data_IF_220092155280
#
_entry.id   IF_220092155280
#
_cell.length_a   1.000
_cell.length_b   1.000
_cell.length_c   1.000
_cell.angle_alpha   90.00
_cell.angle_beta   90.00
_cell.angle_gamma   90.00
#
_symmetry.space_group_name_H-M   'P 1'
#
loop_
_entity.id
_entity.type
_entity.pdbx_description
1 polymer ?
#
# COMPACT_ATOMS: atom_id res chain seq x y z
N UNK A 1 24.61 -3.87 2.30
CA UNK A 1 23.76 -3.50 3.61
C UNK A 1 21.99 -3.75 2.74
N UNK A 2 21.21 -4.24 3.80
CA UNK A 2 20.30 -5.12 3.32
C UNK A 2 19.23 -3.67 2.99
N UNK A 3 18.24 -3.43 1.89
CA UNK A 3 17.88 -2.30 1.35
C UNK A 3 15.92 -2.52 2.40
N UNK A 4 15.93 -1.80 2.70
CA UNK A 4 14.20 -1.85 3.06
C UNK A 4 13.30 -2.33 1.86
N UNK A 5 13.75 -0.57 0.91
CA UNK A 5 13.12 -1.13 -0.28
C UNK A 5 12.94 -2.86 -1.30
N UNK A 6 13.97 -2.96 -1.03
CA UNK A 6 14.15 -4.68 -1.93
C UNK A 6 13.35 -5.28 -0.69
N UNK A 7 13.41 -5.59 0.60
CA UNK A 7 12.62 -6.40 1.68
C UNK A 7 11.01 -6.07 1.88
N UNK A 8 10.67 -5.06 1.43
CA UNK A 8 9.59 -4.30 0.96
C UNK A 8 8.70 -4.90 -0.35
N UNK A 9 9.22 -4.64 -1.14
CA UNK A 9 9.20 -5.07 -2.52
C UNK A 9 8.80 -6.95 -2.40
N UNK A 10 9.70 -7.87 -1.90
CA UNK A 10 9.95 -9.08 -2.27
C UNK A 10 8.66 -9.62 -0.92
N UNK A 11 8.52 -8.87 0.01
CA UNK A 11 7.07 -9.30 0.99
C UNK A 11 5.86 -9.23 0.16
N UNK A 12 5.79 -7.71 -0.29
CA UNK A 12 4.67 -7.67 -1.19
C UNK A 12 4.64 -7.84 -2.83
N UNK A 13 5.02 -8.39 -3.10
CA UNK A 13 4.86 -9.33 -4.23
C UNK A 13 4.49 -11.20 -3.69
N UNK A 14 5.26 -11.75 -2.69
CA UNK A 14 4.90 -12.80 -2.08
C UNK A 14 3.71 -13.02 -1.10
N UNK A 15 3.02 -11.75 -1.06
CA UNK A 15 1.88 -11.73 -0.87
C UNK A 15 0.48 -11.73 -1.71
N UNK A 16 1.43 -11.18 -2.85
CA UNK A 16 0.45 -10.63 -4.35
C UNK A 16 -0.09 -11.98 -4.95
N UNK A 17 1.28 -13.12 -5.51
CA UNK A 17 1.52 -14.55 -5.69
C UNK A 17 0.76 -15.26 -4.88
N UNK A 18 0.73 -15.20 -3.28
CA UNK A 18 0.21 -15.68 -2.47
C UNK A 18 -1.24 -15.62 -2.36
N UNK A 19 -1.99 -14.68 -2.90
CA UNK A 19 -3.07 -14.24 -2.91
C UNK A 19 -4.07 -14.75 -4.76
N UNK A 20 -3.29 -14.57 -5.25
CA UNK A 20 -3.31 -15.39 -6.51
C UNK A 20 -3.48 -16.76 -6.73
N UNK A 21 -3.04 -17.12 -6.20
CA UNK A 21 -3.01 -18.76 -5.96
C UNK A 21 -4.03 -19.82 -5.06
N UNK A 22 -4.64 -20.63 -5.74
CA UNK A 22 -5.52 -21.48 -4.77
C UNK A 22 -4.54 -22.98 -4.56
N UNK A 23 -3.21 -22.90 -5.02
CA UNK A 23 -2.71 -24.26 -5.31
C UNK A 23 -1.80 -24.22 -3.72
N UNK A 24 -2.40 -25.14 -2.86
CA UNK A 24 -1.84 -25.40 -1.22
C UNK A 24 0.10 -25.27 -1.46
N UNK A 25 0.78 -25.96 -2.51
CA UNK A 25 2.14 -26.38 -2.37
C UNK A 25 2.64 -24.40 -2.88
N UNK A 26 2.05 -24.08 -3.72
CA UNK A 26 2.64 -22.48 -4.41
C UNK A 26 1.94 -21.32 -3.15
N UNK A 27 0.97 -21.45 -2.05
CA UNK A 27 0.82 -21.02 -0.96
C UNK A 27 2.22 -21.05 0.33
N UNK A 28 2.03 -22.71 0.13
CA UNK A 28 2.80 -22.81 1.41
C UNK A 28 4.46 -21.85 0.95
N UNK A 29 5.26 -22.02 -0.87
CA UNK A 29 6.30 -21.47 -1.16
C UNK A 29 6.42 -19.90 -0.91
N UNK A 30 4.70 -19.13 -0.73
CA UNK A 30 4.97 -17.92 -0.61
C UNK A 30 4.84 -17.35 0.47
N UNK A 31 4.75 -18.03 1.31
CA UNK A 31 4.01 -18.12 2.70
C UNK A 31 5.80 -18.01 3.59
N UNK A 32 6.26 -19.14 3.11
CA UNK A 32 7.52 -19.31 3.63
C UNK A 32 8.21 -18.33 3.21
N UNK A 33 8.72 -17.30 2.04
CA UNK A 33 9.49 -16.28 1.56
C UNK A 33 8.99 -15.07 2.51
N UNK A 34 7.66 -14.95 2.29
CA UNK A 34 6.87 -13.99 3.71
C UNK A 34 7.83 -13.59 4.86
N UNK A 35 7.81 -14.90 5.19
CA UNK A 35 8.21 -15.42 6.78
C UNK A 35 9.83 -14.81 6.51
N UNK A 36 10.89 -15.32 5.83
CA UNK A 36 11.97 -15.34 5.61
C UNK A 36 12.35 -13.49 5.81
N UNK A 37 11.44 -12.98 5.28
CA UNK A 37 11.81 -11.33 5.14
C UNK A 37 11.04 -10.79 6.69
N UNK A 38 10.34 -11.19 7.15
CA UNK A 38 9.67 -11.15 8.59
C UNK A 38 10.27 -11.68 9.75
N UNK A 39 11.41 -12.68 9.69
CA UNK A 39 12.20 -13.23 10.61
C UNK A 39 13.60 -12.29 10.41
N UNK A 40 14.07 -12.21 9.54
CA UNK A 40 15.52 -11.03 9.11
C UNK A 40 15.20 -9.64 9.41
N UNK A 41 14.24 -9.31 8.87
CA UNK A 41 13.66 -7.58 9.62
C UNK A 41 14.74 -7.01 10.75
N UNK A 42 14.61 -7.72 11.91
CA UNK A 42 15.35 -7.30 12.97
C UNK A 42 16.90 -7.15 12.95
N UNK A 43 17.11 -8.45 12.08
CA UNK A 43 18.66 -8.54 11.82
C UNK A 43 19.14 -7.69 10.95
N UNK A 44 18.38 -6.64 10.10
CA UNK A 44 18.61 -5.95 8.96
C UNK A 44 17.82 -4.43 9.42
N UNK A 45 18.19 -4.35 11.11
CA UNK A 45 17.70 -2.95 11.47
C UNK A 45 16.45 -2.35 11.02
N UNK A 46 15.59 -3.48 10.61
CA UNK A 46 14.27 -2.87 10.39
C UNK A 46 13.23 -3.74 11.42
N UNK A 47 12.07 -2.41 11.51
CA UNK A 47 10.76 -3.27 12.27
C UNK A 47 10.00 -4.64 11.31
N UNK A 48 9.65 -5.24 12.11
CA UNK A 48 8.52 -5.88 10.86
C UNK A 48 7.56 -5.03 10.15
N UNK A 49 6.71 -4.10 11.09
CA UNK A 49 5.73 -3.28 10.39
C UNK A 49 6.63 -2.51 9.35
N UNK A 50 7.61 -2.23 8.93
CA UNK A 50 8.43 -1.42 8.21
C UNK A 50 8.55 -2.34 6.72
N UNK A 51 8.94 -3.86 6.84
CA UNK A 51 9.01 -4.39 6.57
C UNK A 51 7.58 -5.03 5.26
N UNK A 52 6.24 -5.22 6.01
CA UNK A 52 4.95 -5.93 6.12
C UNK A 52 4.48 -4.12 5.75
N UNK A 53 4.50 -3.19 5.79
CA UNK A 53 4.15 -1.95 5.35
C UNK A 53 2.51 -2.15 6.14
N UNK A 54 2.87 -2.84 7.24
CA UNK A 54 2.08 -2.50 8.07
C UNK A 54 0.76 -3.10 7.99
N UNK A 55 0.47 -4.32 7.18
CA UNK A 55 -0.57 -5.16 6.97
C UNK A 55 -0.61 -6.45 7.74
N UNK A 56 -1.21 -7.03 7.64
CA UNK A 56 -1.48 -8.43 8.16
C UNK A 56 -1.41 -9.15 6.77
N UNK A 57 -1.23 -10.18 7.48
CA UNK A 57 -1.12 -11.52 6.18
C UNK A 57 -1.41 -12.76 6.88
N UNK A 58 -1.23 -13.86 5.66
CA UNK A 58 -1.89 -14.53 5.96
C UNK A 58 -1.39 -15.65 7.56
N UNK A 59 -1.88 -16.03 8.56
CA UNK A 59 -1.55 -16.91 9.63
C UNK A 59 -0.68 -17.86 9.27
N UNK A 60 -0.89 -18.91 8.32
CA UNK A 60 0.12 -19.35 7.82
C UNK A 60 1.67 -19.40 7.35
N UNK A 61 1.53 -17.80 7.90
CA UNK A 61 3.30 -17.39 7.55
C UNK A 61 3.92 -17.96 8.92
N UNK A 62 2.78 -17.47 10.03
CA UNK A 62 4.01 -17.39 11.37
C UNK A 62 4.08 -18.88 11.51
N UNK A 63 3.58 -19.86 11.17
CA UNK A 63 4.10 -21.42 11.22
C UNK A 63 5.88 -21.96 10.65
N UNK A 64 6.46 -20.83 10.02
CA UNK A 64 7.46 -20.42 8.99
C UNK A 64 8.37 -19.47 9.54
N UNK A 65 7.86 -18.45 10.27
CA UNK A 65 8.72 -17.67 11.02
C UNK A 65 9.38 -18.19 12.39
N UNK A 66 11.05 -17.58 12.03
CA UNK A 66 11.78 -18.40 12.86
C UNK A 66 12.52 -20.00 12.52
N UNK A 67 11.66 -20.40 10.92
CA UNK A 67 12.43 -21.90 10.71
C UNK A 67 13.48 -22.10 10.14
N UNK A 68 14.39 -22.47 10.94
CA UNK A 68 16.28 -22.74 10.26
C UNK A 68 15.98 -23.06 9.25
N UNK A 69 14.84 -23.83 8.64
CA UNK A 69 14.76 -24.50 7.00
C UNK A 69 13.94 -23.83 6.02
N UNK A 70 13.98 -22.43 6.47
CA UNK A 70 13.00 -21.75 5.61
C UNK A 70 14.33 -21.59 4.10
N UNK A 71 14.32 -22.44 3.14
CA UNK A 71 15.61 -22.30 1.99
C UNK A 71 15.20 -20.88 1.63
N UNK A 72 16.74 -20.72 0.78
CA UNK A 72 16.86 -20.11 0.08
C UNK A 72 15.92 -20.27 -1.33
N UNK A 73 14.95 -20.18 -1.73
CA UNK A 73 14.26 -20.45 -2.80
C UNK A 73 14.91 -18.79 -4.24
N UNK A 74 15.67 -18.93 -4.62
CA UNK A 74 16.38 -17.97 -5.29
C UNK A 74 15.16 -16.79 -5.45
N UNK A 75 14.20 -17.74 -6.07
CA UNK A 75 13.33 -15.71 -6.26
C UNK A 75 13.64 -15.13 -7.46
N UNK A 76 13.24 -13.97 -7.35
CA UNK A 76 13.49 -12.86 -8.04
C UNK A 76 14.14 -12.05 -7.55
N UNK A 77 14.97 -10.96 -8.03
CA UNK A 77 16.11 -10.07 -7.36
C UNK A 77 15.39 -9.09 -6.46
N UNK A 78 15.82 -7.86 -5.71
CA UNK A 78 14.87 -7.15 -4.73
C UNK A 78 14.78 -5.79 -6.40
N UNK A 79 15.64 -5.82 -7.14
CA UNK A 79 15.01 -4.93 -8.39
C UNK A 79 14.04 -4.97 -8.84
N UNK A 80 14.10 -6.81 -9.71
CA UNK A 80 12.51 -7.48 -9.89
C UNK A 80 11.74 -6.97 -9.26
N UNK A 81 11.84 -7.47 -8.29
CA UNK A 81 10.39 -7.15 -7.20
C UNK A 81 9.95 -5.81 -6.86
N UNK A 82 11.25 -4.50 -6.59
CA UNK A 82 10.27 -3.43 -6.65
C UNK A 82 9.86 -2.76 -7.97
N UNK A 83 10.65 -3.71 -8.94
CA UNK A 83 10.00 -3.44 -10.43
C UNK A 83 8.52 -3.77 -10.45
N UNK A 84 8.54 -5.06 -10.25
CA UNK A 84 6.91 -5.77 -10.47
C UNK A 84 6.00 -4.99 -9.10
N UNK A 85 6.20 -4.25 -8.23
CA UNK A 85 5.41 -3.63 -7.61
C UNK A 85 5.18 -2.51 -8.05
N UNK A 86 5.69 -1.60 -8.53
CA UNK A 86 5.89 -0.76 -8.86
C UNK A 86 5.20 -0.49 -10.40
N UNK A 87 5.63 -1.37 -11.32
CA UNK A 87 4.61 -1.72 -12.34
C UNK A 87 3.42 -1.95 -11.95
N UNK A 88 2.71 -2.40 -10.68
CA UNK A 88 0.93 -2.90 -10.71
C UNK A 88 0.36 -1.26 -9.78
N UNK A 89 0.98 -0.05 -9.80
CA UNK A 89 0.54 1.03 -9.87
C UNK A 89 1.30 2.32 -10.72
N UNK A 90 -0.08 3.18 -11.26
CA UNK A 90 0.94 3.81 -12.40
C UNK A 90 0.61 5.17 -11.78
N UNK A 91 2.19 5.94 -11.68
CA UNK A 91 2.41 6.88 -11.06
C UNK A 91 3.31 7.89 -11.88
N UNK A 92 2.63 7.73 -12.83
CA UNK A 92 2.94 8.69 -13.91
C UNK A 92 3.05 9.99 -14.17
N UNK A 93 1.37 10.42 -13.34
CA UNK A 93 0.91 11.98 -12.95
C UNK A 93 0.47 12.24 -11.83
N UNK A 94 1.30 11.77 -10.38
CA UNK A 94 1.23 11.95 -9.18
C UNK A 94 1.55 12.95 -8.45
N UNK A 95 0.48 13.81 -8.23
CA UNK A 95 0.22 15.37 -7.52
C UNK A 95 1.21 14.98 -6.08
N UNK A 96 2.65 15.37 -5.75
CA UNK A 96 2.80 15.97 -4.43
C UNK A 96 3.02 16.99 -3.66
N UNK A 97 2.56 17.10 -2.49
CA UNK A 97 2.72 17.78 -1.63
C UNK A 97 3.06 17.86 -0.06
N UNK A 98 2.86 18.93 0.80
CA UNK A 98 3.56 18.59 1.80
C UNK A 98 4.56 18.13 2.20
N UNK A 99 5.29 17.92 3.65
CA UNK A 99 6.27 17.55 3.58
C UNK A 99 5.83 16.61 5.22
N UNK A 100 6.83 15.67 5.35
CA UNK A 100 6.55 15.09 6.87
C UNK A 100 6.55 13.40 6.47
N UNK A 101 6.73 12.56 7.82
CA UNK A 101 6.83 11.33 7.81
C UNK A 101 5.63 10.16 7.04
N UNK A 102 4.94 10.48 7.39
CA UNK A 102 3.12 9.81 7.01
C UNK A 102 2.52 10.35 5.56
N UNK A 103 2.39 9.67 4.76
CA UNK A 103 1.36 9.75 3.36
C UNK A 103 -0.05 9.48 3.56
N UNK A 104 -0.51 10.82 3.03
CA UNK A 104 -2.10 10.90 2.42
C UNK A 104 -1.85 10.88 0.98
N UNK A 105 -2.93 9.31 0.76
CA UNK A 105 -2.93 8.75 -0.91
C UNK A 105 -4.20 8.99 -1.55
N UNK A 106 -4.50 9.37 -2.49
CA UNK A 106 -5.17 8.73 -2.90
C UNK A 106 -5.18 8.42 -4.14
N UNK A 107 -6.06 7.75 -4.82
CA UNK A 107 -6.47 6.39 -6.21
C UNK A 107 -7.52 5.96 -6.66
N UNK A 108 -7.50 5.77 -8.36
CA UNK A 108 -8.42 5.98 -9.06
C UNK A 108 -8.29 4.69 -10.08
N UNK A 109 -9.20 4.52 -10.45
CA UNK A 109 -8.85 3.63 -12.23
C UNK A 109 -9.15 4.58 -13.05
N UNK A 110 -8.67 4.18 -14.66
CA UNK A 110 -9.07 4.50 -15.28
C UNK A 110 -10.37 4.68 -16.49
N UNK A 111 -10.90 3.16 -15.47
CA UNK A 111 -12.44 2.89 -16.05
C UNK A 111 -13.23 3.82 -15.72
N UNK A 112 -13.24 4.10 -14.47
CA UNK A 112 -13.93 4.87 -13.00
C UNK A 112 -13.25 5.94 -12.32
N UNK A 113 -13.30 7.27 -13.79
CA UNK A 113 -12.56 8.22 -13.27
C UNK A 113 -13.37 9.54 -12.06
N UNK A 114 -14.97 9.01 -12.11
CA UNK A 114 -15.54 9.59 -11.16
C UNK A 114 -15.00 9.47 -9.42
N UNK A 115 -14.08 8.19 -9.21
CA UNK A 115 -14.00 7.60 -7.90
C UNK A 115 -12.74 7.37 -7.68
N UNK A 116 -12.60 7.87 -6.49
CA UNK A 116 -11.37 8.16 -5.55
C UNK A 116 -11.26 7.20 -4.48
N UNK A 117 -10.41 6.34 -4.09
CA UNK A 117 -10.15 5.85 -2.41
C UNK A 117 -8.69 6.66 -1.98
N UNK A 118 -8.84 7.24 -1.09
CA UNK A 118 -7.97 7.82 -0.13
C UNK A 118 -8.19 6.73 0.87
N UNK A 119 -6.66 6.74 1.52
CA UNK A 119 -6.29 6.25 2.34
C UNK A 119 -4.72 6.80 2.91
N UNK A 120 -4.30 6.23 4.07
CA UNK A 120 -2.90 6.67 4.34
C UNK A 120 -1.72 5.71 5.26
N UNK A 121 -0.46 6.10 5.06
CA UNK A 121 0.43 4.84 4.89
C UNK A 121 1.48 5.73 5.86
N UNK A 122 2.36 5.20 6.85
CA UNK A 122 3.25 5.80 7.51
C UNK A 122 4.74 5.22 6.57
N UNK A 123 4.37 4.30 5.60
CA UNK A 123 5.52 3.89 4.72
C UNK A 123 5.08 4.38 3.14
N UNK A 124 5.43 3.54 2.58
CA UNK A 124 4.88 3.60 1.23
C UNK A 124 3.76 3.65 0.32
N UNK A 125 3.25 4.76 -0.43
CA UNK A 125 1.86 4.59 -0.70
C UNK A 125 1.69 3.36 -1.91
N UNK A 126 2.76 3.27 -3.11
CA UNK A 126 2.42 2.24 -3.87
C UNK A 126 2.49 0.70 -3.86
N UNK A 127 3.01 0.51 -2.12
CA UNK A 127 3.49 -0.83 -1.72
C UNK A 127 1.66 -1.12 -0.91
N UNK A 128 1.38 -0.23 -0.28
CA UNK A 128 -0.10 -0.13 0.21
C UNK A 128 -1.08 -0.19 -0.55
N UNK A 129 -0.99 0.41 -2.14
CA UNK A 129 -1.77 -0.12 -2.84
C UNK A 129 -1.77 -1.24 -3.47
N UNK A 130 -0.56 -1.52 -3.91
CA UNK A 130 -0.56 -3.21 -4.28
C UNK A 130 -0.77 -4.05 -3.36
N UNK A 131 -0.20 -3.57 -2.09
CA UNK A 131 -1.32 -4.97 -1.68
C UNK A 131 -2.86 -4.82 -1.61
N UNK A 132 -3.79 -3.77 -1.76
CA UNK A 132 -4.89 -3.63 -1.45
C UNK A 132 -5.24 -4.63 -3.14
N UNK A 133 -4.64 -4.29 -4.08
CA UNK A 133 -5.39 -4.79 -5.78
C UNK A 133 -5.83 -6.39 -5.21
N UNK A 134 -6.61 -7.26 -5.58
CA UNK A 134 -6.77 -8.39 -6.15
C UNK A 134 -7.24 -8.16 -7.46
N UNK A 135 -7.89 -10.23 -7.71
CA UNK A 135 -7.81 -10.38 -8.75
C UNK A 135 -10.07 -9.82 -9.43
N UNK A 136 -9.70 -8.74 -8.51
CA UNK A 136 -11.63 -8.70 -9.18
C UNK A 136 -11.17 -7.25 -9.14
N UNK A 137 -9.75 -6.60 -8.84
CA UNK A 137 -9.50 -5.02 -9.49
C UNK A 137 -10.09 -4.74 -11.13
N UNK A 138 -10.43 -3.80 -11.26
CA UNK A 138 -10.99 -3.70 -12.83
C UNK A 138 -9.97 -3.17 -13.40
N UNK A 139 -9.04 -2.55 -13.35
CA UNK A 139 -7.87 -2.09 -14.45
C UNK A 139 -6.96 -1.59 -12.74
N UNK A 140 -5.87 -1.21 -13.78
CA UNK A 140 -4.66 -0.91 -13.27
C UNK A 140 -5.00 0.71 -12.40
N UNK A 141 -4.58 0.69 -10.63
CA UNK A 141 -4.50 1.66 -10.21
C UNK A 141 -3.55 2.93 -10.83
N UNK A 142 -4.74 4.13 -10.61
CA UNK A 142 -4.06 4.93 -10.81
C UNK A 142 -3.49 6.12 -9.93
N UNK A 143 -2.61 6.32 -9.00
CA UNK A 143 -1.84 7.55 -7.79
C UNK A 143 -1.88 8.42 -8.25
N UNK A 144 -2.71 9.15 -7.59
CA UNK A 144 -3.41 10.67 -8.08
C UNK A 144 -2.70 11.35 -7.50
N UNK A 145 -2.90 11.30 -6.03
CA UNK A 145 -1.51 12.73 -4.67
C UNK A 145 -1.50 11.60 -4.18
N UNK A 146 0.18 12.44 -3.77
CA UNK A 146 0.28 12.24 -2.34
C UNK A 146 0.53 13.11 -1.56
N UNK A 147 -0.29 13.16 -0.16
CA UNK A 147 0.74 14.11 0.71
C UNK A 147 1.08 13.76 1.89
N UNK A 148 2.54 14.60 2.12
CA UNK A 148 3.50 14.42 3.13
C UNK A 148 2.68 14.78 4.38
N UNK A 149 2.86 14.21 5.26
CA UNK A 149 2.66 14.92 6.81
C UNK A 149 2.56 14.30 8.21
N UNK A 150 3.16 14.88 9.57
CA UNK A 150 2.94 14.17 10.36
C UNK A 150 2.00 13.43 10.81
N UNK A 151 0.87 14.05 10.22
CA UNK A 151 -0.69 13.93 11.19
C UNK A 151 -1.06 13.21 10.40
N UNK A 152 -0.68 12.15 9.16
CA UNK A 152 -1.42 11.88 8.18
C UNK A 152 -2.61 11.03 8.57
N UNK A 153 -3.10 10.27 9.18
CA UNK A 153 -4.35 10.03 10.16
C UNK A 153 -5.21 10.72 10.31
N UNK A 154 -4.75 11.44 10.98
CA UNK A 154 -5.90 12.97 10.99
C UNK A 154 -6.32 13.72 9.79
N UNK A 155 -5.27 13.90 8.73
CA UNK A 155 -5.42 14.46 7.43
C UNK A 155 -6.91 13.35 6.85
N UNK A 156 -6.73 12.24 6.64
CA UNK A 156 -7.17 11.37 6.37
C UNK A 156 -8.71 11.37 6.30
N UNK A 157 -8.95 11.24 7.70
CA UNK A 157 -9.89 11.62 8.46
C UNK A 157 -10.77 12.55 7.93
N UNK A 158 -10.09 13.95 8.18
CA UNK A 158 -10.30 15.05 8.07
C UNK A 158 -11.04 15.20 6.31
N UNK A 159 -10.10 15.37 5.38
CA UNK A 159 -10.78 14.35 4.08
C UNK A 159 -11.65 13.34 3.45
N UNK A 160 -11.92 12.92 4.22
CA UNK A 160 -12.75 11.61 4.13
C UNK A 160 -14.28 12.40 4.75
N UNK A 161 -14.49 13.01 5.74
CA UNK A 161 -15.45 13.36 6.91
C UNK A 161 -15.76 14.77 6.20
N UNK A 162 -15.07 15.21 5.57
CA UNK A 162 -15.78 16.63 4.45
C UNK A 162 -16.05 16.02 3.18
N UNK A 163 -15.87 15.23 2.65
CA UNK A 163 -16.35 14.48 1.44
C UNK A 163 -17.81 13.67 1.80
N UNK A 164 -17.70 13.02 3.04
CA UNK A 164 -19.01 12.87 3.63
C UNK A 164 -20.05 13.67 3.51
N UNK A 165 -19.61 14.73 4.69
CA UNK A 165 -20.56 15.77 4.49
C UNK A 165 -21.28 16.33 3.39
N UNK A 166 -20.02 16.20 2.02
CA UNK A 166 -20.80 16.61 1.03
C UNK A 166 -21.75 15.61 0.13
N UNK A 167 -22.06 14.86 0.53
CA UNK A 167 -22.67 13.65 0.22
C UNK A 167 -22.10 12.88 -0.57
N UNK A 168 -20.40 12.84 -1.05
CA UNK A 168 -19.81 12.11 -1.67
C UNK A 168 -19.59 11.06 -1.74
N UNK A 169 -19.61 9.72 -0.34
CA UNK A 169 -19.89 8.81 -0.16
C UNK A 169 -19.98 7.63 -0.99
N UNK A 170 -19.65 6.70 -1.63
CA UNK A 170 -19.91 6.13 -2.37
C UNK A 170 -20.44 4.56 -1.34
N UNK A 171 -21.61 4.35 -1.10
CA UNK A 171 -22.01 3.28 -0.44
C UNK A 171 -21.82 1.91 -1.62
N UNK A 172 -21.47 1.08 -0.77
CA UNK A 172 -21.61 -0.34 -1.59
C UNK A 172 -20.31 -0.96 -1.63
N UNK A 173 -19.32 0.09 -1.93
CA UNK A 173 -17.81 0.01 -2.35
C UNK A 173 -16.74 -0.47 -1.51
N UNK A 174 -16.74 -0.10 -0.20
CA UNK A 174 -16.19 -0.02 1.02
C UNK A 174 -15.71 1.46 1.45
N UNK A 175 -15.63 1.49 2.52
CA UNK A 175 -15.54 2.64 3.56
C UNK A 175 -14.78 3.76 2.88
N UNK A 176 -13.60 3.61 2.09
CA UNK A 176 -12.63 4.77 1.83
C UNK A 176 -13.09 5.04 0.26
N UNK A 177 -14.20 5.28 -0.70
CA UNK A 177 -14.29 5.40 -1.87
C UNK A 177 -15.46 6.51 -1.75
N UNK A 178 -15.10 7.44 -2.76
CA UNK A 178 -15.32 8.82 -2.49
C UNK A 178 -16.11 9.34 -4.55
N UNK A 179 -17.21 9.60 -4.77
CA UNK A 179 -17.19 10.65 -5.53
C UNK A 179 -16.49 11.62 -5.93
N UNK A 180 -15.64 12.03 -6.23
CA UNK A 180 -14.59 13.10 -6.25
C UNK A 180 -13.43 12.69 -7.03
N UNK A 181 -13.00 13.97 -7.34
CA UNK A 181 -11.17 14.42 -8.13
C UNK A 181 -10.18 14.59 -7.58
N UNK A 182 -8.94 14.52 -8.13
CA UNK A 182 -8.08 15.09 -7.77
C UNK A 182 -7.94 16.73 -6.83
N UNK A 183 -8.73 17.44 -7.77
CA UNK A 183 -8.80 19.09 -7.70
C UNK A 183 -9.88 18.97 -6.04
N UNK A 184 -10.70 18.53 -5.73
CA UNK A 184 -11.46 18.18 -4.48
C UNK A 184 -10.63 17.69 -3.64
N UNK A 185 -9.53 16.87 -3.62
CA UNK A 185 -8.91 16.73 -2.06
C UNK A 185 -7.53 17.52 -2.06
N UNK A 186 -7.11 18.21 -3.21
CA UNK A 186 -6.49 19.47 -3.17
C UNK A 186 -6.87 21.02 -2.66
N UNK A 187 -8.14 21.04 -2.86
CA UNK A 187 -9.18 22.39 -2.31
C UNK A 187 -9.12 21.83 -0.77
N UNK A 188 -9.33 20.78 -0.33
CA UNK A 188 -9.91 19.94 0.63
C UNK A 188 -8.75 20.80 1.87
N UNK A 189 -7.79 20.03 1.25
CA UNK A 189 -5.91 20.29 1.78
C UNK A 189 -5.26 21.47 2.46
N UNK A 190 -6.07 22.19 1.04
CA UNK A 190 -4.89 23.50 1.25
C UNK A 190 -6.26 24.29 1.98
N UNK A 191 -7.62 24.17 2.25
CA UNK A 191 -8.55 25.00 3.06
C UNK A 191 -7.82 24.78 4.87
N UNK A 192 -8.20 23.06 5.23
CA UNK A 192 -7.07 22.90 6.08
C UNK A 192 -5.92 23.57 6.71
N UNK A 193 -4.90 23.35 5.59
CA UNK A 193 -3.72 23.93 6.52
C UNK A 193 -3.96 26.13 6.37
N UNK A 194 -4.49 26.25 5.71
CA UNK A 194 -5.03 27.70 5.46
C UNK A 194 -5.25 27.71 7.38
N UNK A 195 -6.25 26.88 7.66
CA UNK A 195 -7.02 26.96 8.95
C UNK A 195 -6.21 26.55 9.77
N UNK A 196 -4.83 26.46 9.99
CA UNK A 196 -3.79 26.09 10.59
C UNK A 196 -2.59 26.82 10.94
N UNK A 197 -2.81 27.77 10.33
CA UNK A 197 -1.65 29.02 10.30
C UNK A 197 -2.22 30.32 10.78
#
# INVERSE_FOLDING_TARGET
>A
MANLGGQRAQFTWSLNEYNKSEDPDTRAKFARRMAKYITAAPDNGFTVSQVTTGKSYPAEVDQFVNDPNVSDDPGISDDQAVKIVNDTVDTSDVEKRGDGAGIVYAYGYRCCQDRIKIGSTDLDSVNRISQQINTSTPDKPVLLIEIRTDKCRALERAIQATLETRGCKITGGGAEWFKASRDDILAIYEFINKASA
#
